data_IF_935127674730
#
_entry.id   IF_935127674730
#
_cell.length_a   1.000
_cell.length_b   1.000
_cell.length_c   1.000
_cell.angle_alpha   90.00
_cell.angle_beta   90.00
_cell.angle_gamma   90.00
#
_symmetry.space_group_name_H-M   'P 1'
#
loop_
_entity.id
_entity.type
_entity.pdbx_description
1 polymer ?
#
# COMPACT_ATOMS: atom_id res chain seq x y z
N UNK A 1 -0.85 -23.67 9.75
CA UNK A 1 -0.08 -23.37 8.14
C UNK A 1 -0.71 -22.26 8.22
N UNK A 2 -1.46 -21.53 8.71
CA UNK A 2 -1.98 -20.15 8.93
C UNK A 2 -1.14 -19.16 9.24
N UNK A 3 -0.52 -19.69 10.62
CA UNK A 3 0.53 -18.75 10.64
C UNK A 3 1.22 -18.06 9.69
N UNK A 4 2.02 -18.36 8.66
CA UNK A 4 2.84 -18.29 7.71
C UNK A 4 1.87 -17.35 6.57
N UNK A 5 1.26 -17.46 6.44
CA UNK A 5 -0.20 -17.09 5.93
C UNK A 5 -0.60 -15.71 5.80
N UNK A 6 -0.42 -15.95 7.47
CA UNK A 6 -0.82 -14.74 8.05
C UNK A 6 0.83 -13.66 7.96
N UNK A 7 1.67 -14.21 8.40
CA UNK A 7 3.07 -13.59 8.57
C UNK A 7 3.26 -12.82 6.98
N UNK A 8 3.16 -13.32 5.71
CA UNK A 8 2.93 -12.98 4.70
C UNK A 8 1.85 -11.90 4.53
N UNK A 9 0.72 -12.08 4.78
CA UNK A 9 -0.39 -11.10 4.93
C UNK A 9 0.26 -9.36 5.23
N UNK A 10 0.90 -9.89 6.91
CA UNK A 10 1.15 -8.59 7.27
C UNK A 10 2.51 -8.04 6.43
N UNK A 11 3.84 -8.68 5.90
CA UNK A 11 4.54 -8.41 4.87
C UNK A 11 3.33 -7.23 3.62
N UNK A 12 2.78 -8.06 3.00
CA UNK A 12 1.97 -7.11 2.09
C UNK A 12 1.52 -6.05 2.17
N UNK A 13 1.03 -6.23 3.16
CA UNK A 13 0.26 -4.57 4.24
C UNK A 13 1.23 -3.69 4.69
N UNK A 14 2.32 -4.16 4.96
CA UNK A 14 3.39 -2.98 5.35
C UNK A 14 3.99 -2.71 3.60
N UNK A 15 3.98 -3.27 3.04
CA UNK A 15 4.27 -3.00 1.63
C UNK A 15 3.04 -1.60 0.86
N UNK A 16 1.56 -1.37 1.25
CA UNK A 16 1.06 -0.60 0.89
C UNK A 16 0.76 0.47 1.63
N UNK A 17 0.90 -0.13 3.00
CA UNK A 17 1.20 1.70 3.43
C UNK A 17 1.40 2.85 3.36
N UNK A 18 0.70 3.76 3.75
CA UNK A 18 1.57 5.31 2.82
C UNK A 18 2.85 5.29 3.78
N UNK A 19 3.80 5.73 3.07
CA UNK A 19 5.33 6.08 3.25
C UNK A 19 5.04 7.39 4.14
N UNK A 20 5.33 8.24 5.19
CA UNK A 20 4.83 9.37 5.97
C UNK A 20 6.67 9.67 6.01
N UNK A 21 7.45 8.81 6.12
CA UNK A 21 8.35 9.11 6.21
C UNK A 21 9.80 9.40 5.02
N UNK A 22 9.43 10.38 4.29
CA UNK A 22 9.89 10.96 2.82
C UNK A 22 11.79 11.00 2.74
N UNK A 23 12.31 11.02 3.82
CA UNK A 23 13.38 11.39 3.99
C UNK A 23 14.26 10.26 4.01
N UNK A 24 13.82 9.29 4.37
CA UNK A 24 14.62 7.64 3.94
C UNK A 24 14.05 7.64 2.86
N UNK A 25 14.66 7.92 1.39
CA UNK A 25 14.75 8.17 0.12
C UNK A 25 15.09 6.06 -0.32
N UNK A 26 16.08 5.60 0.56
CA UNK A 26 15.96 4.03 0.32
C UNK A 26 15.15 3.10 0.60
N UNK A 27 14.27 3.43 1.34
CA UNK A 27 13.02 2.48 2.02
C UNK A 27 11.85 3.19 0.95
N UNK A 28 11.73 3.94 0.59
CA UNK A 28 10.29 4.88 -0.69
C UNK A 28 10.83 4.25 -1.37
N UNK A 29 12.14 4.18 -2.65
CA UNK A 29 12.28 3.41 -3.78
C UNK A 29 11.76 2.03 -3.69
N UNK A 30 12.51 1.36 -2.76
CA UNK A 30 12.40 0.07 -2.12
C UNK A 30 11.20 -0.48 -2.29
N UNK A 31 10.38 0.18 -1.56
CA UNK A 31 8.58 0.19 -1.68
C UNK A 31 8.07 0.30 -2.58
N UNK A 32 8.57 1.49 -3.60
CA UNK A 32 7.56 1.17 -4.74
C UNK A 32 7.84 0.39 -5.84
N UNK A 33 9.29 -0.14 -6.10
CA UNK A 33 10.10 -1.22 -6.61
C UNK A 33 8.54 -2.35 -6.32
N UNK A 34 8.79 -2.59 -5.00
CA UNK A 34 8.43 -4.06 -4.72
C UNK A 34 6.88 -3.91 -5.00
N UNK A 35 5.75 -2.54 -4.72
CA UNK A 35 4.65 -2.68 -5.19
C UNK A 35 3.94 -2.69 -6.37
N UNK A 36 5.32 -2.16 -7.26
CA UNK A 36 5.00 -2.38 -8.75
C UNK A 36 5.01 -4.16 -9.16
N UNK A 37 5.96 -4.75 -8.82
CA UNK A 37 6.51 -6.08 -8.75
C UNK A 37 5.28 -6.86 -7.99
N UNK A 38 4.63 -6.48 -7.28
CA UNK A 38 3.51 -7.01 -6.49
C UNK A 38 2.69 -7.10 -7.33
N UNK A 39 2.10 -5.93 -8.03
CA UNK A 39 0.96 -5.77 -9.33
C UNK A 39 0.99 -6.41 -10.40
N UNK A 40 2.33 -7.12 -10.64
CA UNK A 40 2.47 -7.39 -12.21
C UNK A 40 2.66 -9.39 -11.58
N UNK A 41 3.07 -9.33 -10.41
CA UNK A 41 3.92 -11.09 -10.51
C UNK A 41 3.52 -11.56 -8.89
N UNK A 42 3.19 -10.76 -8.25
CA UNK A 42 3.51 -10.93 -7.11
C UNK A 42 4.91 -10.76 -5.81
N UNK A 43 5.20 -11.26 -4.88
CA UNK A 43 6.48 -10.57 -4.16
C UNK A 43 7.23 -11.74 -4.49
N UNK A 44 8.45 -11.61 -4.67
CA UNK A 44 9.26 -12.74 -4.40
C UNK A 44 8.93 -13.99 -3.29
N UNK A 45 9.57 -15.19 -3.54
CA UNK A 45 9.67 -15.96 -2.57
C UNK A 45 11.11 -15.76 -1.46
N UNK A 46 10.67 -15.60 -0.53
CA UNK A 46 12.13 -15.63 0.52
C UNK A 46 12.78 -16.37 0.42
N UNK A 47 14.04 -16.36 -0.07
CA UNK A 47 15.45 -17.14 -0.13
C UNK A 47 15.05 -18.11 -1.23
N UNK A 48 14.64 -18.04 -2.12
CA UNK A 48 14.98 -18.54 -3.58
C UNK A 48 15.92 -18.38 -4.41
N UNK A 49 17.09 -17.56 -3.68
CA UNK A 49 18.34 -17.13 -4.59
C UNK A 49 19.39 -16.63 -3.09
N UNK A 50 19.65 -17.16 -2.18
CA UNK A 50 20.17 -17.60 -1.23
C UNK A 50 21.42 -18.36 -1.20
N UNK A 51 22.63 -18.05 -2.04
CA UNK A 51 23.78 -18.84 -1.71
C UNK A 51 24.07 -19.46 -0.72
N UNK A 52 23.78 -20.78 -0.42
CA UNK A 52 24.44 -21.63 1.25
C UNK A 52 22.95 -21.67 1.62
N UNK A 53 21.99 -22.02 1.33
CA UNK A 53 20.55 -22.48 1.24
C UNK A 53 21.07 -23.81 1.64
N UNK A 54 20.81 -25.04 2.50
CA UNK A 54 20.47 -26.21 2.88
C UNK A 54 19.33 -27.26 1.93
N UNK A 55 20.05 -28.34 1.45
CA UNK A 55 19.28 -29.13 0.86
C UNK A 55 17.67 -29.23 0.94
N UNK A 56 17.62 -29.48 2.19
CA UNK A 56 16.69 -29.93 3.22
C UNK A 56 15.97 -28.84 3.12
N UNK A 57 16.26 -27.47 3.54
CA UNK A 57 15.40 -26.27 3.18
C UNK A 57 14.73 -25.92 2.54
N UNK A 58 15.79 -26.09 1.16
CA UNK A 58 14.94 -25.93 -0.44
C UNK A 58 13.84 -26.98 -0.47
N UNK A 59 14.24 -27.92 -0.16
CA UNK A 59 12.63 -29.11 -0.46
C UNK A 59 11.88 -29.03 0.13
N UNK A 60 11.82 -28.66 1.57
CA UNK A 60 10.81 -28.04 2.62
C UNK A 60 9.50 -26.87 1.90
N UNK A 61 10.44 -25.71 1.70
CA UNK A 61 9.94 -25.13 1.12
C UNK A 61 9.46 -25.17 -0.11
N UNK A 62 10.10 -26.23 -1.37
CA UNK A 62 9.16 -26.30 -3.08
C UNK A 62 7.94 -27.07 -2.25
N UNK A 63 7.93 -28.13 -1.32
CA UNK A 63 7.09 -28.41 -0.38
C UNK A 63 6.07 -28.03 -0.18
N UNK A 64 6.20 -26.86 0.96
CA UNK A 64 4.99 -25.78 1.94
C UNK A 64 4.40 -24.63 -0.17
N UNK A 65 4.99 -24.86 -0.81
CA UNK A 65 4.56 -23.72 -1.99
C UNK A 65 3.77 -24.90 -3.00
N UNK A 66 4.11 -25.95 -2.56
CA UNK A 66 3.62 -27.00 -3.63
C UNK A 66 1.98 -26.99 -3.43
N UNK A 67 1.98 -27.17 -1.71
CA UNK A 67 0.50 -27.62 -0.60
C UNK A 67 0.06 -26.40 -0.87
N UNK A 68 0.13 -24.61 -0.84
CA UNK A 68 -0.03 -24.06 -0.25
C UNK A 68 -0.76 -23.00 -2.10
N UNK A 69 -0.39 -23.54 -3.12
CA UNK A 69 -0.61 -23.61 -4.61
C UNK A 69 -1.77 -24.73 -4.58
N UNK A 70 -1.67 -25.72 -4.40
CA UNK A 70 -2.72 -26.82 -4.54
C UNK A 70 -3.80 -26.79 -3.71
N UNK A 71 -3.98 -25.96 -2.32
CA UNK A 71 -4.97 -25.57 -1.60
C UNK A 71 -5.65 -24.24 -2.21
N UNK A 72 -5.38 -23.40 -3.53
CA UNK A 72 -5.69 -22.71 -4.24
C UNK A 72 -5.42 -21.46 -2.88
N UNK A 73 -4.34 -21.41 -1.95
CA UNK A 73 -4.46 -20.32 -1.06
C UNK A 73 -3.57 -19.18 -1.58
N UNK A 74 -2.25 -19.62 -2.51
CA UNK A 74 -1.64 -18.36 -3.38
C UNK A 74 -1.90 -18.59 -4.99
N UNK A 75 -1.78 -17.59 -5.71
CA UNK A 75 -1.53 -17.42 -7.09
C UNK A 75 0.34 -17.65 -6.62
N UNK A 76 0.75 -18.58 -7.39
CA UNK A 76 2.09 -18.58 -7.87
C UNK A 76 2.55 -18.03 -9.41
N UNK A 77 3.45 -17.00 -9.58
CA UNK A 77 4.06 -17.12 -10.79
C UNK A 77 5.44 -17.40 -11.12
N UNK A 78 5.60 -18.33 -12.35
CA UNK A 78 7.10 -19.31 -12.34
C UNK A 78 7.27 -18.15 -13.72
N UNK A 79 8.63 -17.20 -13.58
CA UNK A 79 9.59 -17.55 -15.35
C UNK A 79 10.56 -17.71 -15.12
N UNK A 80 10.33 -17.98 -16.20
CA UNK A 80 11.62 -18.69 -17.02
C UNK A 80 12.73 -18.38 -16.52
N UNK A 81 13.84 -18.62 -15.37
CA UNK A 81 15.48 -18.20 -15.66
C UNK A 81 15.58 -16.99 -14.48
N UNK A 82 14.08 -16.79 -13.79
CA UNK A 82 13.76 -15.56 -12.48
C UNK A 82 13.40 -16.46 -11.21
N UNK A 83 13.25 -15.77 -10.27
CA UNK A 83 13.02 -16.05 -9.15
C UNK A 83 11.41 -16.09 -9.49
N UNK A 84 10.65 -17.52 -8.35
CA UNK A 84 9.23 -17.64 -8.39
C UNK A 84 8.92 -16.06 -8.10
N UNK A 85 7.36 -15.80 -7.71
CA UNK A 85 6.56 -14.95 -7.13
C UNK A 85 5.39 -15.64 -6.74
N UNK A 86 4.49 -14.80 -5.45
CA UNK A 86 3.85 -15.14 -5.04
C UNK A 86 2.83 -14.16 -4.21
N UNK A 87 1.37 -14.32 -4.78
CA UNK A 87 0.15 -13.38 -4.03
C UNK A 87 -0.65 -14.90 -3.31
N UNK A 88 -1.12 -13.78 -1.92
CA UNK A 88 -2.70 -14.51 -1.53
C UNK A 88 -3.66 -14.15 -2.62
N UNK A 89 -4.15 -15.81 -2.48
CA UNK A 89 -5.50 -15.38 -2.95
C UNK A 89 -6.54 -14.14 -2.82
N UNK A 90 -7.78 -13.43 -3.31
CA UNK A 90 -8.20 -12.38 -2.83
C UNK A 90 -9.31 -13.30 -1.65
N UNK A 91 -9.73 -14.49 -1.98
CA UNK A 91 -10.66 -15.09 -0.72
C UNK A 91 -9.52 -15.78 0.37
N UNK A 92 -8.46 -15.66 0.49
CA UNK A 92 -7.65 -16.22 1.49
C UNK A 92 -7.15 -15.00 1.98
N UNK A 93 -6.39 -13.53 0.98
CA UNK A 93 -6.38 -12.72 2.08
C UNK A 93 -7.50 -12.29 2.79
N UNK A 94 -9.12 -12.45 2.57
CA UNK A 94 -9.89 -12.00 3.48
C UNK A 94 -10.28 -12.72 4.09
N UNK A 95 -10.04 -13.69 4.63
CA UNK A 95 -10.53 -15.14 5.73
C UNK A 95 -9.16 -14.27 6.51
N UNK A 96 -7.42 -14.35 6.07
CA UNK A 96 -6.69 -14.31 6.95
C UNK A 96 -6.70 -12.74 7.84
N UNK A 97 -7.19 -11.50 7.03
CA UNK A 97 -7.41 -10.43 7.87
C UNK A 97 -8.36 -10.61 8.69
N UNK A 98 -9.34 -11.03 8.41
CA UNK A 98 -10.48 -11.55 9.46
C UNK A 98 -10.22 -12.11 10.57
N UNK A 99 -9.09 -13.56 10.55
CA UNK A 99 -8.35 -14.00 11.31
C UNK A 99 -7.18 -13.22 12.41
N UNK A 100 -6.56 -11.59 11.83
CA UNK A 100 -6.09 -10.87 12.22
C UNK A 100 -6.57 -9.96 12.83
N UNK A 101 -8.02 -9.78 12.69
CA UNK A 101 -8.63 -8.75 13.43
C UNK A 101 -8.47 -7.35 12.67
N UNK A 102 -7.99 -7.62 11.46
CA UNK A 102 -7.95 -6.45 10.46
C UNK A 102 -9.55 -6.28 10.01
N UNK A 103 -9.66 -5.24 9.19
CA UNK A 103 -10.92 -4.90 8.34
C UNK A 103 -11.25 -5.96 7.35
N UNK A 104 -12.21 -5.65 6.61
CA UNK A 104 -12.86 -6.68 5.68
C UNK A 104 -13.49 -5.76 4.67
N UNK A 105 -14.07 -6.58 3.75
CA UNK A 105 -14.61 -5.82 2.57
C UNK A 105 -15.53 -4.42 2.85
N UNK A 106 -16.44 -4.73 3.58
CA UNK A 106 -17.71 -3.85 3.93
C UNK A 106 -16.80 -2.48 4.32
N UNK A 107 -16.01 -3.32 5.31
CA UNK A 107 -15.31 -1.52 6.24
C UNK A 107 -14.19 -0.80 4.81
N UNK A 108 -13.58 -1.64 3.88
CA UNK A 108 -12.92 -0.99 2.74
C UNK A 108 -13.78 0.34 1.78
N UNK A 109 -14.97 -1.04 1.71
CA UNK A 109 -16.01 0.37 0.51
C UNK A 109 -16.89 1.26 1.44
N UNK A 110 -16.63 1.11 2.35
CA UNK A 110 -17.11 2.06 3.31
C UNK A 110 -16.23 3.03 3.40
N UNK A 111 -14.68 2.69 3.76
CA UNK A 111 -14.31 4.00 3.60
C UNK A 111 -13.34 4.63 2.21
N UNK A 112 -13.83 3.76 1.13
CA UNK A 112 -13.76 3.96 -0.18
C UNK A 112 -15.61 5.23 -0.79
N UNK A 113 -16.56 5.02 0.23
CA UNK A 113 -17.58 5.89 -0.46
C UNK A 113 -17.22 7.18 0.76
N UNK A 114 -16.87 7.01 1.56
CA UNK A 114 -16.31 8.35 2.53
C UNK A 114 -15.32 9.41 1.17
N UNK A 115 -14.34 8.64 1.31
CA UNK A 115 -13.24 9.34 -0.03
C UNK A 115 -14.16 10.03 -1.24
N UNK A 116 -15.05 8.97 -1.76
CA UNK A 116 -15.97 9.75 -3.00
C UNK A 116 -16.62 10.95 -2.79
N UNK A 117 -17.19 10.86 -1.28
CA UNK A 117 -17.94 11.89 -0.94
C UNK A 117 -17.45 12.80 -1.14
N UNK A 118 -16.11 13.22 -0.41
CA UNK A 118 -15.30 14.50 -0.58
C UNK A 118 -14.44 14.70 -2.26
N UNK A 119 -14.93 13.92 -3.17
CA UNK A 119 -14.46 14.16 -4.51
C UNK A 119 -15.96 14.32 -5.17
N UNK A 120 -16.12 15.83 -5.86
CA UNK A 120 -17.43 16.19 -6.35
C UNK A 120 -17.50 15.26 -7.81
N UNK A 121 -18.46 14.39 -7.48
CA UNK A 121 -18.80 13.41 -8.70
C UNK A 121 -19.35 14.24 -10.15
N UNK A 122 -19.44 15.84 -10.06
CA UNK A 122 -19.61 17.04 -11.06
C UNK A 122 -18.35 17.17 -12.05
N UNK A 123 -17.18 17.23 -10.70
CA UNK A 123 -16.25 17.58 -11.61
C UNK A 123 -15.24 16.60 -12.80
N UNK A 124 -15.84 15.26 -12.12
CA UNK A 124 -14.89 14.29 -12.95
C UNK A 124 -14.66 14.41 -14.53
N UNK A 125 -15.59 14.71 -15.56
CA UNK A 125 -15.52 14.74 -17.05
C UNK A 125 -15.27 15.81 -18.07
N UNK A 126 -14.47 16.58 -17.36
CA UNK A 126 -13.46 17.37 -18.28
C UNK A 126 -11.60 17.59 -17.92
N UNK A 127 -11.50 16.67 -19.11
CA UNK A 127 -10.37 16.25 -19.66
C UNK A 127 -8.79 16.97 -18.88
N UNK A 128 -8.28 16.20 -17.55
CA UNK A 128 -7.18 16.29 -17.19
C UNK A 128 -7.26 15.46 -15.73
N UNK A 129 -5.78 14.66 -16.11
CA UNK A 129 -5.43 13.91 -15.06
C UNK A 129 -5.44 14.53 -13.66
N UNK A 130 -6.44 14.85 -13.11
CA UNK A 130 -6.74 15.06 -11.83
C UNK A 130 -7.17 14.30 -11.07
N UNK A 131 -6.18 13.22 -10.39
CA UNK A 131 -6.63 12.23 -9.49
C UNK A 131 -7.29 12.98 -8.35
N UNK A 132 -8.77 13.69 -8.12
CA UNK A 132 -9.23 13.99 -7.29
C UNK A 132 -8.95 13.06 -5.92
N UNK A 133 -7.69 13.76 -5.30
CA UNK A 133 -7.42 12.78 -3.63
C UNK A 133 -7.85 14.00 -2.58
N UNK A 134 -8.19 13.18 -1.49
CA UNK A 134 -8.87 13.79 0.01
C UNK A 134 -7.70 13.43 0.43
N UNK A 135 -7.22 14.55 1.52
CA UNK A 135 -6.31 14.54 2.45
C UNK A 135 -6.83 13.24 3.87
N UNK A 136 -5.86 12.99 4.45
CA UNK A 136 -6.69 12.01 5.49
C UNK A 136 -7.27 12.58 6.32
N UNK A 137 -6.57 13.98 7.11
CA UNK A 137 -7.28 14.75 8.35
C UNK A 137 -8.51 15.43 7.82
N UNK A 138 -9.03 15.40 6.49
CA UNK A 138 -10.48 15.93 5.90
C UNK A 138 -11.24 14.61 6.46
N UNK A 139 -10.96 13.51 5.81
CA UNK A 139 -11.52 12.24 6.59
C UNK A 139 -11.55 11.73 7.24
N UNK A 140 -11.22 12.40 8.62
CA UNK A 140 -10.88 12.24 9.95
C UNK A 140 -11.39 13.18 10.55
N UNK A 141 -11.97 14.19 10.16
CA UNK A 141 -12.33 16.14 10.77
C UNK A 141 -11.38 16.07 11.68
N UNK A 142 -10.13 16.29 11.52
CA UNK A 142 -8.78 16.55 11.85
C UNK A 142 -8.44 17.58 11.29
N UNK A 143 -7.63 18.84 12.12
CA UNK A 143 -7.25 19.57 10.81
C UNK A 143 -5.55 19.98 11.19
N UNK A 144 -4.73 20.17 10.13
CA UNK A 144 -3.44 20.12 10.21
C UNK A 144 -2.37 21.16 11.18
N UNK A 145 -3.37 22.13 11.80
CA UNK A 145 -2.89 23.56 12.28
C UNK A 145 -2.81 22.94 13.55
N UNK A 146 -2.97 21.42 14.48
CA UNK A 146 -3.50 21.57 15.40
C UNK A 146 -2.28 20.71 16.50
N UNK A 147 -1.60 20.82 15.49
CA UNK A 147 -0.27 19.77 16.04
C UNK A 147 -0.24 18.18 15.97
N UNK A 148 0.47 16.96 16.64
CA UNK A 148 -0.12 15.85 16.66
C UNK A 148 -0.80 15.48 17.91
N UNK A 149 -1.97 15.53 17.54
CA UNK A 149 -3.42 15.13 18.69
C UNK A 149 -3.34 13.95 18.34
N UNK A 150 -2.99 12.98 19.56
CA UNK A 150 -3.39 11.56 20.26
C UNK A 150 -4.29 10.89 19.47
N UNK A 151 -5.17 11.45 19.46
CA UNK A 151 -6.79 11.31 18.83
C UNK A 151 -6.53 11.33 17.10
N UNK A 152 -5.99 12.59 16.68
CA UNK A 152 -6.16 12.79 15.21
C UNK A 152 -5.35 11.83 14.78
N UNK A 153 -3.78 11.00 15.66
CA UNK A 153 -2.99 10.25 14.88
C UNK A 153 -3.73 8.66 15.01
N UNK A 154 -4.60 8.39 16.07
CA UNK A 154 -5.74 6.99 16.08
C UNK A 154 -6.43 7.10 14.84
N UNK A 155 -7.20 8.24 14.61
CA UNK A 155 -7.79 8.54 13.68
C UNK A 155 -7.37 7.57 11.90
N UNK A 156 -6.52 8.64 11.71
CA UNK A 156 -5.93 8.18 10.83
C UNK A 156 -5.35 6.74 10.58
N UNK A 157 -4.62 6.58 11.48
CA UNK A 157 -4.44 5.13 11.50
C UNK A 157 -5.47 3.92 11.39
N UNK A 158 -6.70 4.68 12.04
CA UNK A 158 -8.02 3.43 11.80
C UNK A 158 -8.34 3.74 10.80
N UNK A 159 -8.35 4.73 9.81
CA UNK A 159 -8.43 5.17 8.52
C UNK A 159 -7.65 3.75 7.60
N UNK A 160 -6.70 4.37 7.80
CA UNK A 160 -5.62 3.48 7.16
C UNK A 160 -5.38 2.11 6.57
N UNK A 161 -5.54 1.46 7.92
CA UNK A 161 -5.86 -0.13 8.42
C UNK A 161 -7.62 0.06 7.35
N UNK A 162 -8.48 0.59 7.71
CA UNK A 162 -9.48 0.46 7.08
C UNK A 162 -9.34 0.63 5.69
N UNK A 163 -8.35 1.27 5.32
CA UNK A 163 -8.20 1.44 3.42
C UNK A 163 -7.41 0.42 2.77
N UNK A 164 -6.56 -0.35 3.52
CA UNK A 164 -5.32 -1.36 3.41
C UNK A 164 -5.62 -1.83 2.42
N UNK A 165 -6.67 -2.82 2.73
CA UNK A 165 -7.03 -4.02 1.79
C UNK A 165 -7.31 -3.39 0.28
N UNK A 166 -8.14 -2.03 0.17
CA UNK A 166 -7.74 -1.37 -1.04
C UNK A 166 -6.92 -0.81 -1.79
N UNK A 167 -5.76 -0.26 -1.14
CA UNK A 167 -4.59 0.11 -1.73
C UNK A 167 -3.50 -1.40 -1.88
N UNK A 168 -3.77 -2.21 -1.25
CA UNK A 168 -3.08 -3.72 -1.92
C UNK A 168 -3.98 -4.22 -3.34
N UNK A 169 -5.27 -4.27 -3.20
CA UNK A 169 -6.01 -4.70 -4.51
C UNK A 169 -5.84 -3.26 -5.64
N UNK A 170 -5.04 -2.05 -5.50
CA UNK A 170 -5.10 -1.11 -6.29
C UNK A 170 -6.35 -0.30 -6.70
N UNK A 171 -7.59 -1.21 -5.53
CA UNK A 171 -8.55 0.07 -5.77
C UNK A 171 -8.56 1.45 -5.58
N UNK A 172 -7.29 1.91 -4.60
CA UNK A 172 -7.36 3.32 -3.82
C UNK A 172 -5.97 3.26 -4.34
N UNK A 173 -5.27 4.41 -4.23
CA UNK A 173 -4.04 5.10 -4.18
C UNK A 173 -3.74 5.98 -3.18
N UNK A 174 -2.97 5.67 -2.47
CA UNK A 174 -2.40 7.06 -1.28
C UNK A 174 -1.14 7.80 -1.74
N UNK A 175 -1.02 9.23 -1.43
CA UNK A 175 0.49 9.91 -1.29
C UNK A 175 0.78 10.17 0.10
N UNK A 176 2.08 10.82 0.34
CA UNK A 176 2.32 11.40 1.19
C UNK A 176 2.96 12.62 1.49
N UNK A 177 2.74 13.79 2.11
CA UNK A 177 3.67 14.96 1.81
C UNK A 177 5.03 15.05 2.78
N UNK A 178 6.01 16.37 2.67
CA UNK A 178 6.51 16.63 3.06
C UNK A 178 6.61 16.35 4.67
N UNK A 179 5.24 16.68 5.13
CA UNK A 179 4.83 16.37 6.76
C UNK A 179 4.41 15.16 7.22
N UNK A 180 4.24 14.36 6.06
CA UNK A 180 3.78 13.30 6.53
C UNK A 180 2.47 13.08 6.28
N UNK A 181 1.74 13.85 5.95
CA UNK A 181 0.19 14.07 5.43
C UNK A 181 -0.15 13.35 4.91
N UNK A 182 -1.43 12.18 4.77
CA UNK A 182 -1.14 10.98 3.87
C UNK A 182 -2.56 12.18 2.83
N UNK A 183 -2.64 11.22 1.23
CA UNK A 183 -4.00 11.81 0.95
C UNK A 183 -4.01 10.34 0.22
N UNK A 184 -5.67 10.35 0.12
CA UNK A 184 -6.15 8.98 -0.98
C UNK A 184 -7.34 9.66 -2.13
N UNK A 185 -7.21 8.51 -2.79
CA UNK A 185 -7.61 8.61 -4.11
C UNK A 185 -8.00 7.28 -4.46
N UNK A 186 -8.90 7.62 -5.06
CA UNK A 186 -9.87 6.17 -5.56
C UNK A 186 -9.79 5.78 -7.34
N UNK A 187 -9.26 4.64 -7.83
CA UNK A 187 -8.72 4.75 -9.17
C UNK A 187 -9.81 3.56 -9.70
N UNK A 188 -9.90 4.19 -11.00
CA UNK A 188 -10.54 3.23 -11.87
C UNK A 188 -11.44 1.80 -11.45
N UNK A 189 -10.19 0.73 -11.44
CA UNK A 189 -10.95 -0.53 -10.43
C UNK A 189 -11.70 -0.13 -9.09
N UNK A 190 -11.41 0.50 -8.12
CA UNK A 190 -12.11 1.10 -6.98
C UNK A 190 -13.42 1.66 -7.73
N UNK A 191 -13.78 2.70 -8.15
CA UNK A 191 -15.05 3.54 -9.05
C UNK A 191 -15.73 2.02 -9.39
N UNK A 192 -15.50 1.07 -10.44
CA UNK A 192 -16.01 -0.33 -10.47
C UNK A 192 -16.22 -1.02 -9.45
N UNK A 193 -15.73 -1.47 -7.84
CA UNK A 193 -16.01 -1.40 -6.73
C UNK A 193 -17.49 -0.61 -6.27
N UNK A 194 -16.96 0.83 -5.95
CA UNK A 194 -17.99 1.20 -5.51
C UNK A 194 -19.63 1.38 -6.78
N UNK A 195 -19.27 1.49 -8.23
CA UNK A 195 -20.92 1.39 -8.87
C UNK A 195 -21.78 -0.14 -8.42
N UNK A 196 -20.97 -1.22 -8.37
CA UNK A 196 -21.32 -2.41 -8.13
C UNK A 196 -20.92 -3.55 -6.91
N UNK A 197 -21.03 -2.93 -5.62
CA UNK A 197 -20.10 -3.42 -4.48
C UNK A 197 -20.52 -5.35 -4.15
N UNK A 198 -22.13 -5.43 -4.60
CA UNK A 198 -22.54 -6.68 -4.31
C UNK A 198 -21.11 -7.72 -5.36
N UNK A 199 -20.99 -7.42 -6.53
CA UNK A 199 -20.55 -8.08 -7.78
C UNK A 199 -18.90 -8.20 -7.49
N UNK A 200 -18.88 -7.79 -6.55
CA UNK A 200 -17.14 -7.73 -5.94
C UNK A 200 -17.12 -8.42 -4.75
N UNK A 201 -18.01 -8.25 -4.06
CA UNK A 201 -17.83 -9.12 -2.76
C UNK A 201 -17.17 -10.71 -2.70
N UNK A 202 -16.54 -10.62 -1.56
CA UNK A 202 -15.79 -12.13 -1.32
C UNK A 202 -17.02 -12.93 -1.07
N UNK A 203 -16.59 -14.21 -1.46
CA UNK A 203 -17.71 -15.46 -0.92
C UNK A 203 -17.85 -15.37 0.41
N UNK A 204 -19.16 -15.90 1.29
CA UNK A 204 -19.81 -15.25 2.40
C UNK A 204 -18.72 -16.33 3.12
N UNK A 205 -18.13 -17.87 2.79
CA UNK A 205 -17.32 -18.63 3.95
C UNK A 205 -16.19 -17.86 3.36
N UNK A 206 -15.58 -16.41 3.52
CA UNK A 206 -14.02 -16.44 3.79
C UNK A 206 -13.95 -15.45 5.62
N UNK A 207 -15.71 -15.32 5.92
CA UNK A 207 -16.17 -14.25 6.73
C UNK A 207 -16.45 -15.59 7.84
N UNK A 208 -16.20 -16.79 7.88
CA UNK A 208 -16.48 -17.53 9.06
C UNK A 208 -15.41 -17.75 9.95
N UNK A 209 -14.21 -17.40 9.62
CA UNK A 209 -13.39 -17.87 10.44
C UNK A 209 -13.58 -16.63 11.58
N UNK A 210 -12.50 -16.75 13.31
CA UNK A 210 -13.00 -15.92 14.26
C UNK A 210 -11.96 -15.38 14.19
N UNK A 211 -12.10 -14.16 14.95
CA UNK A 211 -10.60 -13.28 15.25
C UNK A 211 -9.66 -14.59 16.26
N UNK A 212 -8.33 -14.30 16.16
CA UNK A 212 -7.45 -14.89 17.47
C UNK A 212 -6.09 -14.34 17.62
N UNK A 213 -5.61 -14.41 18.54
CA UNK A 213 -4.52 -13.62 19.06
C UNK A 213 -3.08 -13.55 18.32
N UNK A 214 -2.97 -15.01 18.41
CA UNK A 214 -2.01 -15.88 17.27
C UNK A 214 -2.16 -15.37 16.50
N UNK A 215 -3.14 -15.61 15.70
CA UNK A 215 -3.06 -15.05 14.34
C UNK A 215 -2.40 -13.54 13.57
N UNK A 216 -2.96 -12.96 14.61
CA UNK A 216 -2.35 -11.58 14.64
C UNK A 216 -1.26 -11.22 15.18
N UNK A 217 -1.01 -12.15 15.88
CA UNK A 217 0.92 -12.10 16.56
C UNK A 217 2.11 -12.54 15.27
N UNK A 218 0.92 -13.29 14.47
CA UNK A 218 1.76 -14.40 13.29
C UNK A 218 1.83 -13.10 12.25
N UNK A 219 0.74 -12.38 11.94
CA UNK A 219 0.44 -11.01 11.13
C UNK A 219 1.47 -9.70 11.56
N UNK A 220 1.50 -9.48 12.76
CA UNK A 220 2.23 -8.34 13.33
C UNK A 220 3.73 -8.72 13.10
N UNK A 221 4.64 -10.32 13.19
CA UNK A 221 5.81 -10.66 13.00
C UNK A 221 6.47 -10.71 11.56
N UNK A 222 5.35 -10.67 10.74
CA UNK A 222 5.61 -10.79 9.26
C UNK A 222 5.40 -8.95 8.93
N UNK A 223 4.97 -8.26 9.23
CA UNK A 223 4.72 -6.46 8.90
C UNK A 223 5.66 -6.55 9.77
N UNK A 224 6.31 -6.58 10.81
CA UNK A 224 7.99 -5.82 10.90
C UNK A 224 8.97 -6.49 10.56
N UNK A 225 8.87 -7.68 9.85
CA UNK A 225 10.20 -8.38 9.10
C UNK A 225 9.77 -7.67 7.77
N UNK A 226 9.08 -7.52 7.23
CA UNK A 226 9.01 -6.56 5.85
C UNK A 226 9.53 -5.20 5.86
N UNK A 227 8.97 -4.65 7.39
CA UNK A 227 9.37 -3.57 8.03
C UNK A 227 10.89 -2.82 8.14
N UNK A 228 11.37 -4.12 8.55
CA UNK A 228 13.35 -4.14 8.97
C UNK A 228 13.96 -4.18 7.51
N UNK A 229 12.92 -5.43 6.47
CA UNK A 229 13.64 -5.53 5.09
C UNK A 229 13.56 -4.06 4.20
N UNK A 230 12.67 -3.34 4.26
CA UNK A 230 12.51 -2.15 3.49
C UNK A 230 13.84 -1.32 4.22
N UNK A 231 14.18 -1.17 5.57
CA UNK A 231 15.10 -0.02 5.76
C UNK A 231 15.86 -0.72 5.41
N UNK A 232 16.58 -2.06 5.42
CA UNK A 232 17.97 -2.55 5.17
C UNK A 232 18.01 -2.51 3.60
N UNK A 233 16.91 -1.96 3.08
CA UNK A 233 17.13 -2.34 1.20
C UNK A 233 18.16 -1.41 0.62
N UNK A 234 18.99 -1.70 -0.37
CA UNK A 234 19.22 -1.10 -1.20
C UNK A 234 18.59 -0.62 -2.26
N UNK A 235 18.83 0.67 -2.88
CA UNK A 235 17.88 0.73 -4.15
C UNK A 235 18.70 -0.36 -5.74
N UNK A 236 17.61 -0.33 -6.01
CA UNK A 236 18.35 -1.58 -7.15
C UNK A 236 18.99 -0.68 -8.42
N UNK A 237 18.95 0.16 -8.26
CA UNK A 237 19.21 1.46 -9.48
C UNK A 237 19.95 2.77 -8.90
N UNK A 238 21.28 2.17 -9.08
CA UNK A 238 22.02 3.47 -8.59
C UNK A 238 21.76 4.99 -8.97
N UNK A 239 21.26 5.87 -8.31
CA UNK A 239 20.64 7.14 -8.68
C UNK A 239 19.14 7.17 -8.36
N UNK A 240 18.58 6.28 -8.09
CA UNK A 240 17.14 6.31 -7.90
C UNK A 240 17.05 7.52 -6.87
N UNK A 241 16.57 8.38 -6.77
CA UNK A 241 15.50 9.03 -6.22
C UNK A 241 13.99 8.88 -5.98
N UNK A 242 13.34 8.27 -5.09
CA UNK A 242 12.28 8.36 -4.96
C UNK A 242 11.73 9.75 -3.95
N UNK A 243 11.20 10.89 -4.60
CA UNK A 243 10.83 11.84 -4.57
C UNK A 243 9.08 10.93 -4.19
N UNK A 244 9.33 11.03 -3.04
CA UNK A 244 7.86 10.93 -2.30
C UNK A 244 6.44 11.93 -2.93
N UNK A 245 6.01 11.07 -3.89
CA UNK A 245 4.80 11.81 -4.79
C UNK A 245 4.58 12.74 -4.06
N UNK A 246 4.68 14.25 -3.70
CA UNK A 246 3.57 14.78 -3.47
C UNK A 246 2.35 14.90 -4.16
N UNK A 247 1.42 14.28 -3.60
CA UNK A 247 0.32 15.01 -4.32
C UNK A 247 0.46 16.52 -3.34
N UNK A 248 1.15 17.48 -4.65
CA UNK A 248 1.79 18.85 -4.13
C UNK A 248 1.25 19.45 -3.09
N UNK A 249 2.07 20.31 -2.64
CA UNK A 249 2.21 21.44 -1.41
C UNK A 249 -0.11 21.69 -1.70
N UNK A 250 -0.51 21.42 -0.71
CA UNK A 250 -2.24 21.10 -0.44
C UNK A 250 -2.10 22.86 -0.54
N UNK A 251 -2.01 23.70 -1.25
CA UNK A 251 -1.99 25.16 -0.95
C UNK A 251 -3.74 25.77 -1.17
N UNK A 252 -4.36 26.18 -0.49
CA UNK A 252 -5.52 27.06 -0.20
C UNK A 252 -5.41 27.67 -1.33
N UNK A 253 -6.04 27.40 -2.80
CA UNK A 253 -6.11 28.52 -3.79
C UNK A 253 -7.86 28.92 -3.51
N UNK A 254 -7.83 30.40 -3.43
CA UNK A 254 -9.18 30.87 -2.90
C UNK A 254 -10.73 30.73 -3.19
N UNK A 255 -10.41 29.58 -4.44
CA UNK A 255 -11.82 28.90 -4.74
C UNK A 255 -11.75 27.23 -4.33
N UNK A 256 -10.61 27.35 -2.74
CA UNK A 256 -11.19 26.00 -1.97
C UNK A 256 -10.52 24.59 -2.95
N UNK A 257 -9.70 24.76 -4.02
CA UNK A 257 -10.07 23.66 -4.84
C UNK A 257 -8.56 22.94 -4.20
N UNK A 258 -8.31 21.63 -4.56
CA UNK A 258 -6.66 21.29 -4.25
C UNK A 258 -6.44 20.95 -6.19
N UNK A 259 -5.31 21.29 -5.94
CA UNK A 259 -4.44 20.88 -7.70
C UNK A 259 -2.98 20.39 -7.33
N UNK A 260 -2.83 19.03 -7.75
CA UNK A 260 -1.46 18.68 -7.80
C UNK A 260 -0.67 19.06 -8.62
N UNK A 261 0.56 19.28 -8.08
CA UNK A 261 1.99 20.16 -8.56
C UNK A 261 2.63 18.37 -8.88
N UNK A 262 2.49 18.09 -10.39
CA UNK A 262 3.17 16.98 -10.68
C UNK A 262 4.79 17.07 -10.69
N UNK A 263 5.40 16.56 -10.01
CA UNK A 263 7.06 16.00 -9.91
C UNK A 263 7.42 14.75 -9.92
N UNK A 264 7.64 14.62 -10.89
CA UNK A 264 8.23 13.34 -11.51
C UNK A 264 9.67 13.24 -11.73
N UNK A 265 10.36 12.52 -11.23
CA UNK A 265 12.10 12.07 -11.18
C UNK A 265 11.60 10.48 -11.31
N UNK A 266 11.46 9.78 -12.52
CA UNK A 266 12.12 8.84 -12.71
C UNK A 266 12.58 9.30 -13.97
N UNK A 267 14.02 9.52 -14.06
CA UNK A 267 15.49 9.52 -15.59
C UNK A 267 16.48 9.42 -14.49
N UNK A 268 17.54 8.62 -15.13
CA UNK A 268 18.78 8.12 -14.17
C UNK A 268 19.44 9.61 -14.50
N UNK A 269 19.09 10.86 -14.23
CA UNK A 269 20.12 11.69 -13.90
C UNK A 269 19.41 12.42 -12.65
N UNK A 270 20.80 12.33 -11.59
CA UNK A 270 20.55 13.01 -10.57
C UNK A 270 20.51 14.73 -10.31
N UNK A 271 18.82 15.11 -10.32
CA UNK A 271 18.80 16.32 -9.82
C UNK A 271 18.79 16.53 -8.31
N UNK A 272 20.21 17.13 -7.91
CA UNK A 272 20.46 16.46 -6.47
C UNK A 272 18.88 17.16 -5.29
N UNK A 273 18.76 16.41 -4.23
CA UNK A 273 17.57 16.86 -3.57
C UNK A 273 17.62 17.96 -3.24
N UNK A 274 18.99 18.82 -2.86
CA UNK A 274 18.95 20.54 -2.62
C UNK A 274 18.35 21.25 -4.02
N UNK A 275 18.67 20.78 -5.54
CA UNK A 275 17.79 21.74 -6.26
C UNK A 275 16.31 21.42 -6.01
N UNK A 276 15.74 20.21 -6.13
CA UNK A 276 14.67 20.24 -5.77
C UNK A 276 13.67 20.93 -4.54
N UNK A 277 14.71 20.87 -3.82
CA UNK A 277 14.08 21.33 -2.60
C UNK A 277 14.33 22.91 -3.07
N UNK A 278 15.27 23.65 -3.46
CA UNK A 278 15.67 24.92 -3.62
C UNK A 278 14.57 25.23 -4.95
N UNK A 279 13.96 24.71 -5.55
CA UNK A 279 13.14 25.09 -6.61
C UNK A 279 11.92 25.39 -5.96
N UNK A 280 11.65 24.32 -4.86
CA UNK A 280 10.85 24.01 -4.65
C UNK A 280 10.35 25.40 -2.86
N UNK A 281 11.38 25.94 -2.09
CA UNK A 281 11.57 27.02 -1.54
C UNK A 281 11.46 28.25 -2.71
N UNK A 282 11.69 28.12 -3.83
CA UNK A 282 11.81 29.62 -4.84
C UNK A 282 10.83 29.54 -4.71
N UNK A 283 9.90 28.60 -5.27
CA UNK A 283 8.25 28.20 -5.25
C UNK A 283 7.67 28.85 -4.40
N UNK A 284 7.76 28.84 -3.00
CA UNK A 284 7.16 29.27 -2.21
C UNK A 284 7.33 30.40 -1.49
N UNK A 285 8.28 31.35 -2.28
CA UNK A 285 8.00 33.15 -1.99
C UNK A 285 7.61 33.74 -2.98
#
# INVERSE_FOLDING_TARGET
MDEMLLRLLGSVDRLFLPTRDWTDNRSVVATWDLQQQYRTLGLPIPGDATEGSDQADRKRRERWLTEIQTSGDVVVTRRRKRRTHWRLSDATDWRLRRQAGGYGYWQTVAGMMCIAAHVKLDAVLKDTLAVDSVAEYQLCGCQPKDGPYPEASRRCQLLEEMLLPGLVRNWLGSCSDVHGTTAYAIRPAGYAVLHDPEKHKPPAEVFTDVHSDDAEKAYWSGYEDMHAELQRATPTHAGSVAVAISAGEWDWYPDRRLRPVQVFCHNGKQRKITAIEAAYRKLMR
#
